data_IF_655266819746
#
_entry.id   IF_655266819746
#
_cell.length_a   1.000
_cell.length_b   1.000
_cell.length_c   1.000
_cell.angle_alpha   90.00
_cell.angle_beta   90.00
_cell.angle_gamma   90.00
#
_symmetry.space_group_name_H-M   'P 1'
#
loop_
_entity.id
_entity.type
_entity.pdbx_description
1 polymer ?
#
# COMPACT_ATOMS: atom_id res chain seq x y z
N UNK A 1 -33.46 3.93 -11.12
CA UNK A 1 -33.11 5.28 -10.51
C UNK A 1 -33.22 4.98 -8.68
N UNK A 2 -31.63 4.32 -8.00
CA UNK A 2 -32.16 4.30 -6.46
C UNK A 2 -30.70 5.29 -6.31
N UNK A 3 -31.81 6.41 -4.94
CA UNK A 3 -30.93 6.86 -4.03
C UNK A 3 -29.66 7.10 -3.96
N UNK A 4 -28.68 8.12 -4.24
CA UNK A 4 -27.89 9.28 -3.79
C UNK A 4 -28.36 10.29 -2.55
N UNK A 5 -28.98 9.41 -1.56
CA UNK A 5 -29.53 10.06 -0.54
C UNK A 5 -28.11 10.33 0.15
N UNK A 6 -27.39 11.48 0.32
CA UNK A 6 -26.43 12.18 1.39
C UNK A 6 -25.43 11.55 1.75
N UNK A 7 -24.46 11.46 0.50
CA UNK A 7 -22.87 11.51 0.46
C UNK A 7 -22.54 12.50 0.45
N UNK A 8 -21.78 13.23 1.80
CA UNK A 8 -21.38 14.80 1.93
C UNK A 8 -20.10 14.71 1.97
N UNK A 9 -19.14 12.89 2.08
CA UNK A 9 -17.85 13.31 1.52
C UNK A 9 -17.24 12.31 0.76
N UNK A 10 -16.70 12.31 -0.33
CA UNK A 10 -16.11 11.54 -1.35
C UNK A 10 -16.84 11.65 -2.73
N UNK A 11 -16.06 10.84 -3.58
CA UNK A 11 -16.37 11.13 -5.20
C UNK A 11 -17.81 9.76 -5.48
N UNK A 12 -18.73 10.25 -6.27
CA UNK A 12 -19.68 8.86 -6.71
C UNK A 12 -18.68 7.86 -7.65
N UNK A 13 -18.84 6.84 -7.65
CA UNK A 13 -18.00 5.26 -7.96
C UNK A 13 -18.39 5.31 -9.32
N UNK A 14 -19.04 5.83 -10.06
CA UNK A 14 -18.98 6.25 -11.22
C UNK A 14 -18.53 7.80 -11.77
N UNK A 15 -18.10 8.53 -10.72
CA UNK A 15 -17.63 9.92 -11.11
C UNK A 15 -16.19 9.47 -12.19
N UNK A 16 -16.03 10.31 -13.42
CA UNK A 16 -14.81 9.61 -14.35
C UNK A 16 -13.76 11.12 -13.45
N UNK A 17 -13.71 12.02 -12.56
CA UNK A 17 -12.76 12.69 -11.82
C UNK A 17 -12.47 12.35 -10.67
N UNK A 18 -13.30 10.79 -10.33
CA UNK A 18 -12.78 10.12 -9.12
C UNK A 18 -11.18 10.41 -9.00
N UNK A 19 -10.32 9.53 -9.41
CA UNK A 19 -8.94 9.65 -10.00
C UNK A 19 -8.12 10.63 -9.64
N UNK A 20 -8.98 12.18 -10.24
CA UNK A 20 -8.17 12.80 -10.48
C UNK A 20 -8.09 13.51 -9.65
N UNK A 21 -8.96 13.70 -8.25
CA UNK A 21 -9.57 14.20 -7.14
C UNK A 21 -8.20 13.04 -6.22
N UNK A 22 -8.43 12.05 -6.04
CA UNK A 22 -8.12 10.99 -5.29
C UNK A 22 -6.13 11.35 -5.64
N UNK A 23 -5.86 11.47 -6.89
CA UNK A 23 -4.28 12.09 -6.96
C UNK A 23 -3.72 13.32 -6.29
N UNK A 24 -4.79 14.38 -6.49
CA UNK A 24 -4.37 15.68 -5.91
C UNK A 24 -4.47 15.26 -4.12
N UNK A 25 -5.30 14.39 -3.72
CA UNK A 25 -4.90 14.10 -2.01
C UNK A 25 -3.58 13.51 -2.24
N UNK A 26 -3.58 12.33 -3.05
CA UNK A 26 -2.24 11.55 -2.38
C UNK A 26 -1.20 12.54 -3.04
N UNK A 27 -1.00 13.75 -4.10
CA UNK A 27 -0.01 14.46 -4.37
C UNK A 27 0.37 14.91 -2.97
N UNK A 28 0.08 14.94 -1.82
CA UNK A 28 0.47 15.75 -0.27
C UNK A 28 1.51 14.99 0.38
N UNK A 29 0.72 13.60 -0.10
CA UNK A 29 1.49 12.20 0.99
C UNK A 29 2.72 12.11 0.40
N UNK A 30 2.98 12.34 -0.81
CA UNK A 30 4.12 11.92 -1.87
C UNK A 30 5.13 12.90 -1.57
N UNK A 31 4.84 14.20 -1.56
CA UNK A 31 5.30 15.39 -1.12
C UNK A 31 5.70 15.56 0.26
N UNK A 32 5.46 14.83 1.28
CA UNK A 32 6.11 14.95 2.56
C UNK A 32 7.39 14.54 2.50
N UNK A 33 7.91 15.26 3.59
CA UNK A 33 9.52 14.73 4.17
C UNK A 33 9.54 13.88 5.17
N UNK A 34 9.69 12.18 4.10
CA UNK A 34 10.00 11.31 4.91
C UNK A 34 11.31 11.14 6.05
N UNK A 35 11.24 10.50 6.45
CA UNK A 35 12.81 10.08 7.04
C UNK A 35 14.12 9.59 6.19
N UNK A 36 15.47 9.56 6.28
CA UNK A 36 16.19 8.99 5.62
C UNK A 36 16.06 7.69 5.39
N UNK A 37 16.47 7.72 3.46
CA UNK A 37 15.89 6.49 3.18
C UNK A 37 14.36 5.64 3.16
N UNK A 38 13.38 6.48 3.90
CA UNK A 38 12.14 6.27 3.33
C UNK A 38 11.69 6.96 2.18
N UNK A 39 10.63 6.10 1.44
CA UNK A 39 9.90 6.63 0.16
C UNK A 39 8.46 5.85 0.54
N UNK A 40 7.90 7.07 -0.68
CA UNK A 40 6.16 6.43 -0.34
C UNK A 40 5.68 6.50 -1.85
N UNK A 41 4.83 5.81 -2.58
CA UNK A 41 3.98 5.39 -3.47
C UNK A 41 2.98 5.27 -3.43
N UNK A 42 2.42 5.81 -4.15
CA UNK A 42 0.47 5.48 -4.55
C UNK A 42 -0.06 5.14 -5.78
N UNK A 43 -1.22 4.34 -5.51
CA UNK A 43 -1.24 3.50 -6.82
C UNK A 43 -3.00 3.21 -6.55
N UNK A 44 -4.00 4.58 -6.96
CA UNK A 44 -5.37 4.26 -6.76
C UNK A 44 -5.22 4.24 -5.42
N UNK A 45 -6.33 3.74 -4.64
CA UNK A 45 -6.33 3.58 -3.26
C UNK A 45 -5.32 2.94 -2.75
N UNK A 46 -4.24 2.66 -2.90
CA UNK A 46 -2.91 2.12 -2.37
C UNK A 46 -1.83 2.88 -1.79
N UNK A 47 -0.93 2.92 -0.89
CA UNK A 47 -0.19 3.51 -0.31
C UNK A 47 0.94 2.36 -0.18
N UNK A 48 2.09 2.37 -0.68
CA UNK A 48 3.25 1.42 -0.58
C UNK A 48 4.70 2.27 0.33
N UNK A 49 5.28 1.79 1.51
CA UNK A 49 5.79 2.62 2.43
C UNK A 49 7.12 2.03 2.05
N UNK A 50 8.25 1.97 1.58
CA UNK A 50 9.37 1.94 1.35
C UNK A 50 10.79 2.06 2.47
N UNK A 51 11.22 1.97 3.10
CA UNK A 51 12.13 1.91 3.98
C UNK A 51 13.79 1.08 4.15
N UNK A 52 14.52 1.55 4.35
CA UNK A 52 15.54 0.68 4.12
C UNK A 52 16.77 1.07 4.94
N UNK A 53 17.43 0.86 6.17
CA UNK A 53 18.47 0.57 6.41
C UNK A 53 19.45 -0.09 6.88
N UNK A 54 20.82 -0.09 7.68
CA UNK A 54 21.54 -1.74 7.66
C UNK A 54 20.85 -2.39 8.94
N UNK A 55 20.42 -2.00 10.41
CA UNK A 55 20.34 -2.60 11.46
C UNK A 55 18.29 -2.98 11.45
N UNK A 56 17.94 -3.96 12.05
CA UNK A 56 16.65 -4.00 12.82
C UNK A 56 16.40 -2.74 13.44
N UNK A 57 16.84 -2.28 14.54
CA UNK A 57 16.81 -1.41 15.70
C UNK A 57 16.42 -0.05 14.31
N UNK A 58 17.31 0.26 13.50
CA UNK A 58 17.17 1.31 13.15
C UNK A 58 16.05 1.15 12.12
N UNK A 59 15.84 0.02 11.61
CA UNK A 59 14.65 0.04 10.46
C UNK A 59 13.11 -0.19 11.46
N UNK A 60 13.15 -0.46 12.78
CA UNK A 60 11.73 -0.35 13.63
C UNK A 60 11.67 0.96 13.86
N UNK A 61 12.56 1.86 14.26
CA UNK A 61 12.89 3.34 14.64
C UNK A 61 11.92 3.69 13.29
N UNK A 62 12.69 3.62 12.37
CA UNK A 62 12.57 4.46 11.13
C UNK A 62 10.90 4.04 10.49
N UNK A 63 10.89 2.88 10.71
CA UNK A 63 9.47 2.69 10.03
C UNK A 63 8.43 3.14 10.98
N UNK A 64 8.37 3.20 12.40
CA UNK A 64 7.49 3.38 13.71
C UNK A 64 7.23 5.40 13.11
N UNK A 65 8.63 5.74 12.76
CA UNK A 65 8.36 7.18 12.60
C UNK A 65 7.08 7.63 11.33
N UNK A 66 7.76 6.77 10.60
CA UNK A 66 7.23 6.68 8.97
C UNK A 66 5.23 6.81 8.93
N UNK A 67 5.36 5.52 10.13
CA UNK A 67 3.83 5.36 10.32
C UNK A 67 3.17 6.52 10.96
N UNK A 68 3.59 7.11 11.90
CA UNK A 68 3.43 7.95 12.66
C UNK A 68 2.82 9.34 11.77
N UNK A 69 4.05 9.87 10.99
CA UNK A 69 3.79 10.96 9.88
C UNK A 69 2.35 10.38 8.95
N UNK A 70 2.72 9.15 8.42
CA UNK A 70 1.43 8.97 7.60
C UNK A 70 0.34 8.52 8.53
N UNK A 71 0.09 8.40 9.87
CA UNK A 71 -1.58 8.26 10.67
C UNK A 71 -1.90 9.42 10.60
N UNK A 72 -0.66 10.78 10.73
CA UNK A 72 -1.00 12.12 11.11
C UNK A 72 -2.07 12.28 9.96
N UNK A 73 -1.11 12.42 8.88
CA UNK A 73 -1.70 12.60 7.47
C UNK A 73 -3.10 12.47 7.01
N UNK A 74 -3.32 10.62 7.84
CA UNK A 74 -4.44 10.35 7.32
C UNK A 74 -5.56 10.77 8.21
N UNK A 75 -5.17 10.86 9.14
CA UNK A 75 -6.33 11.73 10.31
C UNK A 75 -6.50 13.35 9.86
N UNK A 76 -5.55 13.74 9.37
CA UNK A 76 -5.68 15.36 8.64
C UNK A 76 -6.47 15.60 7.63
N UNK A 77 -6.45 14.41 6.35
CA UNK A 77 -7.29 13.81 5.30
C UNK A 77 -8.50 13.10 5.47
N UNK A 78 -9.23 12.66 6.70
CA UNK A 78 -10.07 12.28 7.74
C UNK A 78 -10.34 11.07 6.77
N UNK A 79 -9.04 10.18 6.21
CA UNK A 79 -9.43 9.32 5.24
C UNK A 79 -8.82 8.06 6.79
N UNK A 80 -9.65 6.94 6.13
CA UNK A 80 -9.56 5.51 7.15
C UNK A 80 -8.76 4.20 7.10
N UNK A 81 -7.71 4.29 7.22
CA UNK A 81 -6.58 2.48 6.72
C UNK A 81 -7.71 1.34 7.36
N UNK A 82 -7.55 0.57 6.50
CA UNK A 82 -7.99 -0.67 7.32
C UNK A 82 -6.65 -1.13 7.06
N UNK A 83 -6.65 -1.10 8.78
CA UNK A 83 -5.40 -2.01 9.35
C UNK A 83 -5.04 -3.26 9.00
N UNK A 84 -6.24 -4.57 8.75
CA UNK A 84 -6.50 -5.50 8.51
C UNK A 84 -6.04 -6.12 7.08
N UNK A 85 -5.86 -4.92 6.41
CA UNK A 85 -5.30 -5.13 4.67
C UNK A 85 -3.85 -4.73 4.76
N UNK A 86 -3.14 -3.85 5.78
CA UNK A 86 -2.10 -3.18 5.97
C UNK A 86 -0.87 -4.83 5.71
N UNK A 87 -0.39 -5.08 4.93
CA UNK A 87 1.11 -5.76 4.99
C UNK A 87 1.98 -5.34 4.88
N UNK A 88 3.18 -6.25 5.06
CA UNK A 88 4.40 -5.77 5.05
C UNK A 88 5.28 -6.86 4.18
N UNK A 89 6.17 -6.70 3.63
CA UNK A 89 7.40 -7.22 3.30
C UNK A 89 8.36 -7.17 3.70
N UNK A 90 9.22 -7.76 4.60
CA UNK A 90 10.64 -7.95 5.00
C UNK A 90 11.56 -8.41 3.81
N UNK A 91 12.84 -7.70 2.78
CA UNK A 91 13.87 -8.04 2.28
C UNK A 91 14.63 -8.39 2.93
N UNK A 92 15.14 -9.00 3.90
CA UNK A 92 16.98 -9.02 4.35
C UNK A 92 16.92 -10.68 4.64
N UNK A 93 18.14 -10.89 5.17
CA UNK A 93 18.81 -12.06 5.51
C UNK A 93 18.54 -12.11 7.00
N UNK A 94 17.55 -11.48 7.74
CA UNK A 94 17.42 -11.20 8.94
C UNK A 94 16.68 -12.63 9.10
N UNK A 95 17.13 -13.02 10.50
CA UNK A 95 16.13 -14.57 10.38
C UNK A 95 15.59 -14.16 11.49
N UNK A 96 15.39 -12.75 12.59
CA UNK A 96 13.98 -12.23 13.08
C UNK A 96 13.91 -10.83 12.65
N UNK A 97 12.65 -10.73 11.91
CA UNK A 97 12.90 -9.56 11.75
C UNK A 97 12.16 -8.62 12.10
N UNK A 98 11.78 -7.22 12.04
CA UNK A 98 10.74 -6.02 13.03
C UNK A 98 9.53 -6.45 13.18
N UNK A 99 9.16 -6.15 14.43
CA UNK A 99 7.61 -6.25 15.22
C UNK A 99 7.06 -4.90 14.57
N UNK A 100 6.25 -4.93 13.43
CA UNK A 100 5.53 -3.46 12.91
C UNK A 100 4.11 -3.63 13.44
N UNK A 101 3.73 -2.35 14.18
CA UNK A 101 2.44 -2.23 14.68
C UNK A 101 1.67 -0.97 14.04
N UNK A 102 0.62 -1.23 13.88
CA UNK A 102 -0.31 0.47 13.27
C UNK A 102 -1.30 0.43 14.71
N UNK A 103 -1.37 1.38 14.76
CA UNK A 103 -2.16 1.40 16.60
C UNK A 103 -2.62 0.68 17.60
N UNK A 104 -1.29 -0.20 17.65
CA UNK A 104 -1.07 -1.39 18.57
C UNK A 104 -1.10 -2.58 17.83
N UNK A 105 -1.79 -2.73 16.69
CA UNK A 105 -1.95 -4.17 15.83
C UNK A 105 -1.13 -4.66 15.18
N UNK A 106 -0.99 -5.48 15.35
CA UNK A 106 0.79 -6.27 14.54
C UNK A 106 0.20 -6.47 13.40
N UNK A 107 1.24 -5.82 12.24
CA UNK A 107 0.63 -6.00 10.79
C UNK A 107 0.89 -7.21 10.32
N UNK A 108 0.58 -8.10 9.44
CA UNK A 108 0.47 -9.04 9.12
C UNK A 108 1.96 -9.23 8.12
N UNK A 109 2.84 -10.11 8.57
CA UNK A 109 3.89 -10.10 7.75
C UNK A 109 3.84 -11.44 6.40
N UNK A 110 3.15 -11.34 5.48
CA UNK A 110 3.08 -12.21 4.16
C UNK A 110 4.36 -12.30 3.53
N UNK A 111 4.97 -13.74 3.17
CA UNK A 111 5.65 -13.55 1.98
C UNK A 111 5.81 -13.19 0.82
N UNK A 112 4.34 -13.05 0.34
CA UNK A 112 4.41 -12.38 -1.43
C UNK A 112 3.45 -11.15 -1.31
N UNK A 113 3.05 -9.67 -1.24
CA UNK A 113 2.81 -8.90 -1.17
C UNK A 113 1.73 -8.54 -2.58
N UNK A 114 1.01 -8.14 -2.75
CA UNK A 114 -0.20 -7.80 -4.11
C UNK A 114 -0.30 -5.90 -3.57
N UNK A 115 0.69 -5.35 -4.88
CA UNK A 115 1.12 -4.01 -4.58
C UNK A 115 0.02 -3.12 -5.16
N UNK A 116 -0.20 -4.04 -6.86
CA UNK A 116 -1.57 -3.25 -7.57
C UNK A 116 -1.87 -4.78 -8.30
N UNK A 117 -2.98 -4.05 -9.17
CA UNK A 117 -3.44 -4.95 -10.04
C UNK A 117 -2.56 -6.06 -10.68
N UNK A 118 -2.19 -7.16 -10.44
CA UNK A 118 -0.81 -8.03 -10.58
C UNK A 118 0.15 -7.71 -10.48
N UNK A 119 0.76 -6.75 -9.72
CA UNK A 119 2.25 -6.85 -9.33
C UNK A 119 2.46 -7.57 -8.09
N UNK A 120 2.97 -8.20 -7.88
CA UNK A 120 3.48 -8.79 -6.71
C UNK A 120 5.30 -8.43 -5.97
N UNK A 121 5.10 -8.49 -5.10
CA UNK A 121 6.45 -8.92 -4.20
C UNK A 121 6.78 -9.37 -3.47
N UNK A 122 7.66 -10.60 -3.92
CA UNK A 122 8.62 -11.39 -3.25
C UNK A 122 9.53 -11.43 -2.63
N UNK A 123 9.72 -12.05 -0.97
CA UNK A 123 10.88 -11.88 -0.12
C UNK A 123 12.07 -12.31 -1.28
N UNK A 124 12.15 -13.56 -2.50
CA UNK A 124 13.13 -13.81 -2.98
C UNK A 124 13.37 -13.15 -3.93
N UNK A 125 12.67 -11.67 -4.41
CA UNK A 125 13.18 -11.12 -5.49
C UNK A 125 13.16 -11.42 -6.85
N UNK A 126 12.43 -12.27 -7.29
CA UNK A 126 12.48 -12.76 -8.57
C UNK A 126 10.71 -12.85 -8.93
N UNK A 127 10.85 -12.58 -10.42
CA UNK A 127 9.38 -12.18 -10.94
C UNK A 127 8.42 -13.30 -11.41
N UNK A 128 9.16 -14.42 -10.78
CA UNK A 128 8.36 -15.59 -11.34
C UNK A 128 7.00 -15.79 -10.98
N UNK A 129 6.71 -15.51 -9.22
CA UNK A 129 5.02 -14.93 -9.02
C UNK A 129 4.29 -14.34 -9.73
N UNK A 130 4.78 -12.81 -10.03
CA UNK A 130 4.38 -11.47 -11.05
C UNK A 130 4.24 -12.40 -12.53
N UNK A 131 5.23 -13.32 -13.02
CA UNK A 131 4.91 -14.26 -14.36
C UNK A 131 3.21 -14.87 -14.92
N UNK A 132 3.26 -15.82 -13.17
CA UNK A 132 2.30 -16.56 -13.49
C UNK A 132 1.23 -16.47 -13.29
N UNK A 133 1.02 -15.20 -12.23
CA UNK A 133 -0.56 -14.71 -12.12
C UNK A 133 -0.63 -13.54 -13.39
N UNK A 134 -0.06 -12.97 -14.18
CA UNK A 134 0.09 -12.27 -15.50
C UNK A 134 -0.44 -13.65 -16.76
N UNK A 135 -0.12 -14.71 -16.67
CA UNK A 135 -0.23 -15.52 -17.68
C UNK A 135 -1.59 -16.31 -16.89
N UNK A 136 -2.07 -16.40 -16.12
CA UNK A 136 -3.08 -17.02 -15.58
C UNK A 136 -4.56 -16.21 -16.40
N UNK A 137 -4.21 -14.57 -15.79
CA UNK A 137 -5.26 -13.56 -16.33
C UNK A 137 -5.26 -13.53 -17.82
N UNK A 138 -3.86 -13.72 -17.87
CA UNK A 138 -4.43 -13.62 -20.07
C UNK A 138 -5.14 -14.60 -20.54
N UNK A 139 -4.65 -16.21 -19.86
CA UNK A 139 -5.47 -17.09 -20.62
C UNK A 139 -6.81 -16.99 -19.90
N UNK A 140 -7.34 -16.46 -19.10
CA UNK A 140 -8.71 -16.52 -18.35
C UNK A 140 -9.35 -15.34 -19.40
N UNK A 141 -9.22 -14.30 -20.00
CA UNK A 141 -9.17 -13.57 -20.75
C UNK A 141 -9.67 -14.23 -22.06
N UNK A 142 -8.77 -14.80 -22.43
CA UNK A 142 -8.67 -15.36 -23.44
C UNK A 142 -9.96 -16.49 -23.98
N UNK A 143 -10.45 -17.13 -22.67
CA UNK A 143 -11.71 -17.82 -22.51
C UNK A 143 -12.60 -17.05 -22.48
N UNK A 144 -12.88 -16.18 -22.19
CA UNK A 144 -14.11 -15.36 -21.91
C UNK A 144 -14.27 -14.65 -23.58
N UNK A 145 -13.25 -14.17 -24.36
CA UNK A 145 -13.50 -13.63 -25.90
C UNK A 145 -13.23 -14.53 -26.69
N UNK A 146 -13.39 -16.20 -26.07
CA UNK A 146 -14.43 -17.09 -27.24
C UNK A 146 -15.16 -17.18 -26.95
#
# INVERSE_FOLDING_TARGET
MTSDQGQKQGCPQSSCNGPTFWNLVANEILQENWPINTNIQAFANKFVLVSHTPTRVELESQINQSIVEFSTWVSKNQLQISADKTNYVLISKLVWGPTIRWLDEKINRPLLLNISVGAYIDVKKNWNTHRKAQSTRATQLYEIFL
#
